data_IF_068561062383
#
_entry.id   IF_068561062383
#
_cell.length_a   1.000
_cell.length_b   1.000
_cell.length_c   1.000
_cell.angle_alpha   90.00
_cell.angle_beta   90.00
_cell.angle_gamma   90.00
#
_symmetry.space_group_name_H-M   'P 1'
#
loop_
_entity.id
_entity.type
_entity.pdbx_description
1 polymer ?
#
# COMPACT_ATOMS: atom_id res chain seq x y z
N UNK A 1 -21.73 -52.87 -21.93
CA UNK A 1 -21.50 -51.72 -22.88
C UNK A 1 -22.03 -50.47 -22.46
N UNK A 2 -23.30 -50.81 -21.96
CA UNK A 2 -24.40 -49.16 -21.42
C UNK A 2 -23.24 -48.59 -20.48
N UNK A 3 -23.32 -49.15 -19.29
CA UNK A 3 -22.83 -49.26 -17.75
C UNK A 3 -20.65 -48.26 -17.87
N UNK A 4 -20.47 -49.22 -18.78
CA UNK A 4 -18.69 -48.87 -19.72
C UNK A 4 -18.81 -47.49 -20.16
N UNK A 5 -19.74 -47.30 -20.50
CA UNK A 5 -20.04 -45.80 -21.35
C UNK A 5 -20.53 -44.93 -20.32
N UNK A 6 -21.25 -44.89 -19.07
CA UNK A 6 -21.49 -44.27 -18.37
C UNK A 6 -20.33 -43.88 -17.39
N UNK A 7 -19.60 -44.80 -17.01
CA UNK A 7 -18.29 -44.93 -16.32
C UNK A 7 -17.38 -43.94 -16.70
N UNK A 8 -17.54 -43.95 -18.42
CA UNK A 8 -16.40 -43.06 -19.28
C UNK A 8 -16.50 -41.66 -19.09
N UNK A 9 -17.87 -41.80 -19.26
CA UNK A 9 -18.83 -40.16 -19.18
C UNK A 9 -18.12 -39.65 -18.08
N UNK A 10 -18.38 -40.14 -16.97
CA UNK A 10 -18.70 -39.62 -15.38
C UNK A 10 -16.56 -39.94 -15.34
N UNK A 11 -15.80 -39.76 -15.96
CA UNK A 11 -14.57 -40.19 -16.11
C UNK A 11 -14.20 -38.86 -16.13
N UNK A 12 -14.76 -38.45 -17.96
CA UNK A 12 -14.21 -37.12 -18.87
C UNK A 12 -14.60 -36.20 -17.72
N UNK A 13 -15.59 -36.25 -17.27
CA UNK A 13 -16.26 -35.66 -16.59
C UNK A 13 -15.15 -34.81 -15.28
N UNK A 14 -15.56 -36.00 -14.10
CA UNK A 14 -14.29 -35.40 -13.69
C UNK A 14 -12.85 -34.87 -13.74
N UNK A 15 -12.53 -35.11 -15.15
CA UNK A 15 -11.52 -34.88 -15.32
C UNK A 15 -11.41 -33.35 -16.40
N UNK A 16 -12.49 -32.95 -16.59
CA UNK A 16 -13.01 -31.58 -16.96
C UNK A 16 -13.17 -30.72 -15.64
N UNK A 17 -13.91 -30.98 -14.91
CA UNK A 17 -13.86 -30.36 -13.49
C UNK A 17 -12.61 -29.94 -12.86
N UNK A 18 -12.02 -31.03 -12.89
CA UNK A 18 -10.35 -31.04 -12.04
C UNK A 18 -9.24 -29.62 -13.29
N UNK A 19 -9.43 -30.23 -14.63
CA UNK A 19 -8.85 -28.80 -15.32
C UNK A 19 -9.46 -27.66 -15.27
N UNK A 20 -10.35 -27.39 -15.59
CA UNK A 20 -11.81 -25.98 -15.14
C UNK A 20 -10.99 -25.11 -14.15
N UNK A 21 -10.81 -26.55 -12.59
CA UNK A 21 -10.39 -25.71 -11.24
C UNK A 21 -9.13 -25.91 -11.54
N UNK A 22 -8.23 -26.13 -12.14
CA UNK A 22 -7.21 -25.78 -12.23
C UNK A 22 -6.52 -24.79 -12.66
N UNK A 23 -6.97 -24.29 -13.77
CA UNK A 23 -7.27 -22.94 -14.86
C UNK A 23 -7.68 -22.15 -13.75
N UNK A 24 -8.81 -21.79 -12.99
CA UNK A 24 -9.59 -20.89 -12.80
C UNK A 24 -8.61 -20.89 -11.28
N UNK A 25 -7.64 -21.45 -10.72
CA UNK A 25 -6.64 -21.09 -9.77
C UNK A 25 -5.45 -20.42 -10.35
N UNK A 26 -5.23 -21.01 -11.97
CA UNK A 26 -3.64 -20.32 -12.13
C UNK A 26 -3.97 -18.58 -12.98
N UNK A 27 -5.42 -18.37 -13.19
CA UNK A 27 -6.08 -17.28 -13.33
C UNK A 27 -5.76 -16.81 -12.00
N UNK A 28 -6.58 -17.01 -11.41
CA UNK A 28 -6.45 -16.12 -10.17
C UNK A 28 -5.24 -16.29 -9.00
N UNK A 29 -3.89 -16.52 -9.31
CA UNK A 29 -2.68 -16.41 -9.09
C UNK A 29 -2.14 -15.45 -9.88
N UNK A 30 -2.55 -15.53 -11.27
CA UNK A 30 -1.78 -14.54 -12.08
C UNK A 30 -2.76 -12.91 -11.73
N UNK A 31 -3.57 -13.05 -11.71
CA UNK A 31 -4.26 -12.04 -11.29
C UNK A 31 -3.62 -10.95 -9.82
N UNK A 32 -3.21 -12.23 -8.99
CA UNK A 32 -2.93 -11.67 -7.66
C UNK A 32 -1.24 -11.35 -7.77
N UNK A 33 -0.58 -11.81 -8.68
CA UNK A 33 0.41 -11.38 -9.29
C UNK A 33 0.41 -9.92 -9.83
N UNK A 34 -0.50 -9.65 -10.55
CA UNK A 34 -0.68 -8.23 -11.66
C UNK A 34 -0.99 -6.96 -10.45
N UNK A 35 -1.45 -7.45 -9.11
CA UNK A 35 -2.10 -6.56 -8.33
C UNK A 35 -0.88 -6.49 -7.36
N UNK A 36 0.23 -6.72 -7.42
CA UNK A 36 1.32 -6.59 -6.62
C UNK A 36 2.79 -5.21 -7.42
N UNK A 37 2.94 -4.90 -6.44
CA UNK A 37 4.27 -4.08 -6.56
C UNK A 37 5.03 -5.14 -6.63
N UNK A 38 6.08 -5.05 -7.21
CA UNK A 38 7.10 -6.57 -7.56
C UNK A 38 8.87 -5.87 -6.64
N UNK A 39 8.54 -4.97 -6.26
CA UNK A 39 9.78 -4.66 -5.47
C UNK A 39 9.64 -4.80 -3.83
N UNK A 40 8.32 -3.87 -3.49
CA UNK A 40 7.71 -4.10 -1.93
C UNK A 40 7.10 -5.32 -1.54
N UNK A 41 6.49 -5.78 -2.50
CA UNK A 41 5.05 -6.87 -2.19
C UNK A 41 3.50 -5.85 -1.64
N UNK A 42 3.97 -4.53 -1.93
CA UNK A 42 2.41 -4.01 -1.68
C UNK A 42 1.36 -4.12 -2.74
N UNK A 43 0.01 -4.15 -2.39
CA UNK A 43 -1.06 -3.35 -3.46
C UNK A 43 -0.23 -2.52 -4.64
N UNK A 44 -0.05 -2.93 -5.85
CA UNK A 44 0.09 -1.33 -7.07
C UNK A 44 -0.86 -1.08 -7.02
N UNK A 45 -1.09 0.50 -7.86
CA UNK A 45 -1.91 1.00 -8.36
C UNK A 45 -2.74 0.61 -9.28
N UNK A 46 -2.65 -0.41 -9.85
CA UNK A 46 -4.12 -1.28 -10.53
C UNK A 46 -4.48 -1.82 -10.02
N UNK A 47 -4.44 -2.33 -8.73
CA UNK A 47 -4.77 -2.75 -7.51
C UNK A 47 -5.76 -1.99 -6.41
N UNK A 48 -5.32 -1.02 -6.67
CA UNK A 48 -5.50 0.41 -6.13
C UNK A 48 -7.58 0.57 -6.98
N UNK A 49 -7.15 0.87 -8.25
CA UNK A 49 -7.76 1.28 -8.88
C UNK A 49 -9.23 0.46 -9.43
N UNK A 50 -9.19 -1.21 -8.91
CA UNK A 50 -9.79 -1.88 -9.37
C UNK A 50 -10.58 -2.11 -7.71
N UNK A 51 -9.79 -2.18 -6.36
CA UNK A 51 -10.55 -2.78 -5.11
C UNK A 51 -10.70 -1.79 -4.38
N UNK A 52 -10.66 -0.32 -4.50
CA UNK A 52 -10.97 0.98 -3.45
C UNK A 52 -12.31 0.97 -3.70
N UNK A 53 -13.01 1.08 -4.63
CA UNK A 53 -14.79 1.25 -4.95
C UNK A 53 -15.50 0.20 -3.67
N UNK A 54 -14.85 -1.22 -4.07
CA UNK A 54 -15.36 -2.59 -3.19
C UNK A 54 -14.86 -2.58 -2.06
N UNK A 55 -13.89 -1.57 -1.61
CA UNK A 55 -13.31 -1.64 -0.23
C UNK A 55 -14.33 -0.36 0.89
N UNK A 56 -14.38 0.66 0.02
CA UNK A 56 -15.32 2.12 0.19
C UNK A 56 -16.60 1.37 0.80
N UNK A 57 -17.50 0.39 -0.38
CA UNK A 57 -18.98 -0.11 -0.56
C UNK A 57 -18.85 -0.85 0.77
N UNK A 58 -17.79 -2.08 1.36
CA UNK A 58 -18.00 -3.00 2.38
C UNK A 58 -17.74 -2.21 3.74
N UNK A 59 -16.96 -1.17 3.92
CA UNK A 59 -16.37 -0.35 4.52
C UNK A 59 -17.85 0.83 5.28
N UNK A 60 -18.47 1.34 4.39
CA UNK A 60 -19.37 2.52 4.37
C UNK A 60 -18.15 3.86 4.75
N UNK A 61 -18.10 3.55 5.85
CA UNK A 61 -16.82 4.67 6.28
C UNK A 61 -15.39 4.57 6.57
N UNK A 62 -14.52 5.36 6.52
CA UNK A 62 -12.97 5.34 6.78
C UNK A 62 -12.41 6.34 6.53
N UNK A 63 -10.95 5.63 6.34
CA UNK A 63 -9.87 6.96 5.91
C UNK A 63 -9.29 6.40 4.11
N UNK A 64 -8.50 7.54 3.56
CA UNK A 64 -7.95 7.30 2.60
C UNK A 64 -6.58 8.22 2.90
N UNK A 65 -5.43 7.52 2.93
CA UNK A 65 -4.39 8.26 3.73
C UNK A 65 -3.19 8.20 2.58
N UNK A 66 -3.00 9.08 1.81
CA UNK A 66 -1.99 9.28 1.14
C UNK A 66 -0.41 9.74 1.76
N UNK A 67 0.85 9.00 1.30
CA UNK A 67 1.89 9.06 2.03
C UNK A 67 3.14 9.36 0.86
N UNK A 68 4.08 10.26 1.34
CA UNK A 68 5.23 10.36 0.66
C UNK A 68 6.51 10.25 1.59
N UNK A 69 7.27 9.48 0.71
CA UNK A 69 8.56 8.54 1.51
C UNK A 69 9.58 10.37 1.49
N UNK A 70 10.09 10.82 2.47
CA UNK A 70 10.92 11.65 2.34
C UNK A 70 12.13 11.43 2.39
N UNK A 71 13.23 12.30 1.23
CA UNK A 71 14.67 11.79 1.64
C UNK A 71 14.63 10.93 0.64
N UNK A 72 14.03 9.89 -0.36
CA UNK A 72 14.37 9.00 -1.01
C UNK A 72 15.63 9.55 -2.17
N UNK A 73 15.01 10.49 -2.14
CA UNK A 73 16.17 11.28 -3.66
C UNK A 73 18.07 11.35 -2.97
N UNK A 74 17.64 11.91 -2.22
CA UNK A 74 18.63 11.90 -1.09
C UNK A 74 19.91 10.65 -1.09
N UNK A 75 18.68 9.46 -0.55
CA UNK A 75 19.43 8.29 -0.70
C UNK A 75 19.78 7.88 -1.54
N UNK A 76 19.15 7.97 -2.76
CA UNK A 76 19.47 7.62 -4.13
C UNK A 76 20.87 7.76 -4.34
N UNK A 77 20.74 9.77 -4.31
CA UNK A 77 22.11 10.05 -4.89
C UNK A 77 23.27 9.62 -4.13
N UNK A 78 23.41 9.86 -2.68
CA UNK A 78 24.29 9.65 -1.66
C UNK A 78 25.12 8.04 -1.67
N UNK A 79 23.86 7.29 -1.80
CA UNK A 79 23.97 5.37 -1.44
C UNK A 79 23.78 5.02 -2.80
N UNK A 80 23.17 5.11 -3.66
CA UNK A 80 22.76 4.51 -4.87
C UNK A 80 21.22 3.79 -5.00
N UNK A 81 20.76 3.69 -6.01
CA UNK A 81 19.71 3.21 -6.34
C UNK A 81 18.83 1.77 -5.27
N UNK A 82 20.28 0.72 -4.96
CA UNK A 82 20.44 -0.29 -4.58
C UNK A 82 19.84 0.13 -2.57
N UNK A 83 20.37 0.88 -2.53
CA UNK A 83 20.18 1.73 -0.80
C UNK A 83 18.71 2.21 -1.01
N UNK A 84 17.85 2.84 -2.08
CA UNK A 84 17.05 3.84 -2.25
C UNK A 84 16.04 2.48 -2.35
N UNK A 85 16.06 1.24 -3.12
CA UNK A 85 14.92 0.37 -2.61
C UNK A 85 14.78 -0.21 -1.64
N UNK A 86 16.02 -0.39 -1.11
CA UNK A 86 16.23 -1.43 0.57
C UNK A 86 14.96 -0.36 1.48
N UNK A 87 14.74 0.83 1.31
CA UNK A 87 14.49 2.23 1.64
C UNK A 87 13.10 1.71 1.72
N UNK A 88 12.62 1.93 0.37
CA UNK A 88 11.06 1.44 0.31
C UNK A 88 10.34 0.39 0.29
N UNK A 89 11.69 -0.59 0.72
CA UNK A 89 11.19 -2.35 1.24
C UNK A 89 11.19 -1.79 2.65
N UNK A 90 11.39 -1.66 3.17
CA UNK A 90 11.44 -1.66 4.89
C UNK A 90 10.53 -0.64 4.89
N UNK A 91 10.23 0.07 4.75
CA UNK A 91 9.03 1.14 4.87
C UNK A 91 7.93 0.38 4.52
N UNK A 92 7.71 -0.16 3.22
CA UNK A 92 6.35 -1.10 3.37
C UNK A 92 6.35 -2.38 4.70
N UNK A 93 7.68 -3.01 4.64
CA UNK A 93 7.19 -4.39 5.41
C UNK A 93 6.42 -3.54 6.77
N UNK A 94 7.35 -2.56 7.50
CA UNK A 94 7.13 -2.14 8.57
C UNK A 94 5.62 -1.53 9.08
N UNK A 95 5.21 -0.87 7.73
CA UNK A 95 3.57 -0.57 7.53
C UNK A 95 2.84 -1.42 7.29
N UNK A 96 3.19 -2.65 6.62
CA UNK A 96 2.80 -4.21 6.50
C UNK A 96 2.09 -4.56 8.19
N UNK A 97 3.19 -4.55 9.04
CA UNK A 97 3.38 -5.05 10.06
C UNK A 97 2.15 -3.97 11.34
N UNK A 98 2.56 -2.80 11.42
CA UNK A 98 1.50 -1.74 11.97
C UNK A 98 0.31 -1.31 11.71
N UNK A 99 -0.20 -1.74 10.51
CA UNK A 99 -1.50 -1.71 10.16
C UNK A 99 -2.44 -2.75 10.12
N UNK A 100 -3.45 -2.47 10.26
CA UNK A 100 -4.51 -3.66 10.57
C UNK A 100 -4.58 -5.17 9.60
N UNK A 101 -4.61 -6.07 9.34
CA UNK A 101 -5.29 -6.94 8.79
C UNK A 101 -6.03 -6.40 7.52
N UNK A 102 -7.28 -5.79 7.95
CA UNK A 102 -8.40 -5.31 7.19
C UNK A 102 -7.74 -4.13 6.34
N UNK A 103 -6.74 -3.24 6.74
CA UNK A 103 -6.02 -2.06 5.97
C UNK A 103 -4.96 -2.68 4.76
N UNK A 104 -5.29 -1.68 3.35
CA UNK A 104 -5.24 -2.45 2.46
C UNK A 104 -4.01 -1.39 2.13
N UNK A 105 -2.44 -1.39 2.21
CA UNK A 105 -1.28 -0.67 1.50
C UNK A 105 -0.83 -0.52 0.11
N UNK A 106 -0.96 0.26 -0.64
CA UNK A 106 -0.72 0.55 -2.16
C UNK A 106 0.82 1.16 -2.33
N UNK A 107 1.07 0.57 -3.47
CA UNK A 107 2.41 1.46 -3.68
C UNK A 107 1.58 1.93 -5.29
N UNK A 108 1.48 3.22 -4.92
CA UNK A 108 1.00 4.24 -5.91
C UNK A 108 1.92 4.51 -7.07
N UNK A 109 3.20 5.14 -6.88
CA UNK A 109 4.03 5.48 -7.21
C UNK A 109 5.47 5.94 -6.96
N UNK A 110 6.53 5.33 -7.89
CA UNK A 110 8.06 5.71 -7.24
C UNK A 110 7.91 5.65 -5.49
N UNK A 111 8.03 6.95 -4.82
CA UNK A 111 7.94 6.99 -3.60
C UNK A 111 6.32 6.81 -2.42
N UNK A 112 5.43 7.47 -3.37
CA UNK A 112 4.14 7.38 -3.08
C UNK A 112 3.14 5.97 -2.82
N UNK A 113 2.73 6.02 -2.07
CA UNK A 113 2.29 5.00 -1.00
C UNK A 113 1.19 6.02 -0.85
N UNK A 114 -0.24 4.61 -0.58
CA UNK A 114 -2.07 4.67 -0.60
C UNK A 114 -2.30 3.94 1.07
N UNK A 115 -2.92 4.38 1.64
CA UNK A 115 -3.97 3.40 2.60
C UNK A 115 -5.12 3.69 2.70
N UNK A 116 -5.96 2.65 2.33
CA UNK A 116 -7.26 2.74 2.50
C UNK A 116 -7.77 1.64 3.77
N UNK A 117 -7.96 2.25 4.86
CA UNK A 117 -8.51 1.66 6.44
C UNK A 117 -10.20 2.12 6.59
N UNK A 118 -10.46 1.47 7.80
CA UNK A 118 -12.04 1.23 7.98
C UNK A 118 -11.60 2.16 9.32
N UNK A 119 -10.53 2.69 9.51
CA UNK A 119 -10.49 3.34 11.12
C UNK A 119 -10.73 5.07 10.60
N UNK A 120 -11.40 5.56 11.34
CA UNK A 120 -11.76 7.35 10.75
C UNK A 120 -10.43 7.79 11.51
N UNK A 121 -10.48 9.24 10.53
CA UNK A 121 -9.08 10.35 10.27
C UNK A 121 -8.30 9.92 11.35
N UNK A 122 -8.85 10.61 13.03
CA UNK A 122 -8.42 10.75 13.96
C UNK A 122 -7.32 9.19 14.57
N UNK A 123 -8.30 7.98 14.61
CA UNK A 123 -7.11 6.77 14.61
C UNK A 123 -6.20 6.67 13.99
N UNK A 124 -7.00 6.57 12.50
CA UNK A 124 -5.12 6.54 11.64
C UNK A 124 -4.10 7.96 11.49
N UNK A 125 -4.48 8.69 11.60
CA UNK A 125 -3.54 9.72 12.18
C UNK A 125 -2.89 9.44 13.40
N UNK A 126 -3.55 8.94 14.37
CA UNK A 126 -2.63 8.73 15.96
C UNK A 126 -1.64 7.28 15.80
N UNK A 127 -2.37 6.25 14.75
CA UNK A 127 -0.82 5.33 14.23
C UNK A 127 -0.11 5.66 13.75
N UNK A 128 -0.61 6.68 12.67
CA UNK A 128 0.96 7.18 11.81
C UNK A 128 1.99 8.12 12.88
N UNK A 129 1.63 9.10 13.42
CA UNK A 129 2.31 9.77 14.54
C UNK A 129 3.13 8.79 15.68
N UNK A 130 2.19 7.87 15.69
CA UNK A 130 3.27 6.62 16.76
C UNK A 130 4.41 6.08 15.99
N UNK A 131 4.06 5.82 15.01
CA UNK A 131 5.34 5.38 13.80
C UNK A 131 6.34 6.59 14.08
N UNK A 132 5.86 7.50 13.47
CA UNK A 132 7.00 8.60 13.38
C UNK A 132 7.42 9.11 14.66
N UNK A 133 7.14 8.95 15.97
CA UNK A 133 7.16 9.32 17.13
C UNK A 133 8.17 8.70 18.19
N UNK A 134 7.16 8.00 18.50
CA UNK A 134 7.00 6.83 19.39
C UNK A 134 7.80 5.05 18.87
N UNK A 135 8.18 4.79 17.64
CA UNK A 135 7.94 3.61 17.20
C UNK A 135 9.00 4.07 15.94
N UNK A 136 10.22 4.59 15.47
CA UNK A 136 10.48 4.98 14.52
C UNK A 136 10.42 3.73 13.63
N UNK A 137 10.47 3.80 12.33
CA UNK A 137 11.05 2.82 11.17
C UNK A 137 12.76 3.29 10.97
N UNK A 138 13.19 1.97 11.77
CA UNK A 138 14.60 2.05 11.29
C UNK A 138 15.74 1.28 9.83
N UNK A 139 16.12 2.51 9.29
CA UNK A 139 17.07 1.89 8.47
C UNK A 139 18.64 1.91 8.30
N UNK A 140 19.30 0.96 8.30
CA UNK A 140 20.52 0.71 8.40
C UNK A 140 21.23 0.75 6.93
N UNK A 141 22.38 2.09 6.84
CA UNK A 141 22.90 2.14 5.59
C UNK A 141 24.46 2.25 6.10
N UNK A 142 24.84 1.16 5.46
CA UNK A 142 26.37 0.99 5.91
C UNK A 142 27.15 1.18 7.39
N UNK A 143 26.27 0.85 8.66
CA UNK A 143 26.29 0.80 9.63
C UNK A 143 25.88 1.93 10.44
N UNK A 144 25.29 3.24 9.89
CA UNK A 144 24.33 4.53 10.66
C UNK A 144 23.21 3.74 10.45
N UNK A 145 22.24 3.95 11.58
CA UNK A 145 20.89 3.90 11.80
C UNK A 145 20.50 4.94 11.71
N UNK A 146 19.15 5.08 10.91
CA UNK A 146 18.72 6.30 10.76
C UNK A 146 17.09 6.02 10.62
N UNK A 147 16.14 7.23 10.99
CA UNK A 147 14.64 7.00 10.87
C UNK A 147 14.46 7.14 9.15
N UNK A 148 13.62 6.05 9.15
CA UNK A 148 12.30 6.65 7.80
C UNK A 148 11.54 8.11 8.60
N UNK A 149 11.40 8.52 7.49
CA UNK A 149 10.63 10.19 7.82
C UNK A 149 9.55 10.02 6.28
N UNK A 150 8.56 10.19 6.96
CA UNK A 150 7.36 10.26 5.62
C UNK A 150 6.17 11.63 5.96
N UNK A 151 5.65 11.91 4.67
CA UNK A 151 4.67 13.41 4.87
C UNK A 151 3.51 12.43 4.47
N UNK A 152 2.23 12.59 4.98
CA UNK A 152 0.82 12.24 4.31
C UNK A 152 0.04 13.13 5.33
N UNK A 153 -1.65 12.70 4.26
CA UNK A 153 -2.62 13.55 3.96
C UNK A 153 -3.45 12.35 3.68
N UNK A 154 -4.84 13.00 5.51
CA UNK A 154 -5.61 11.37 5.14
C UNK A 154 -6.62 12.54 5.15
N UNK A 155 -7.83 12.11 4.22
CA UNK A 155 -9.28 12.40 3.96
C UNK A 155 -10.51 10.79 4.70
N UNK A 156 -11.28 11.48 5.18
CA UNK A 156 -12.25 10.52 5.63
C UNK A 156 -13.16 10.20 4.05
N UNK A 157 -13.78 9.53 4.02
CA UNK A 157 -14.67 8.65 2.83
C UNK A 157 -15.90 8.18 3.63
N UNK A 158 -16.83 8.14 2.92
CA UNK A 158 -18.40 7.72 3.09
C UNK A 158 -18.48 7.01 1.96
N UNK A 159 -19.40 5.86 1.92
CA UNK A 159 -20.10 5.06 0.91
C UNK A 159 -20.70 5.68 -0.70
N UNK A 160 -21.38 7.09 0.12
CA UNK A 160 -22.18 7.11 -1.23
C UNK A 160 -21.74 8.73 -1.40
N UNK A 161 -20.48 9.50 -0.61
CA UNK A 161 -20.02 10.82 -1.02
C UNK A 161 -18.62 11.15 -1.98
N UNK A 162 -18.52 11.45 -2.93
CA UNK A 162 -17.14 11.44 -3.50
C UNK A 162 -16.74 10.26 -4.79
N UNK A 163 -16.00 10.86 -5.21
CA UNK A 163 -15.55 9.79 -6.46
C UNK A 163 -13.75 9.71 -6.18
N UNK A 164 -13.74 8.34 -5.98
CA UNK A 164 -12.03 8.08 -5.37
C UNK A 164 -10.99 8.97 -5.42
N UNK A 165 -10.84 9.51 -7.12
CA UNK A 165 -9.99 9.80 -7.62
C UNK A 165 -10.26 11.32 -6.86
N UNK A 166 -10.95 12.47 -6.50
CA UNK A 166 -11.33 13.32 -5.80
C UNK A 166 -10.65 13.18 -4.35
N UNK A 167 -10.68 12.03 -3.62
CA UNK A 167 -9.97 11.48 -2.24
C UNK A 167 -8.88 11.70 -2.47
N UNK A 168 -8.45 10.88 -3.06
CA UNK A 168 -6.88 10.68 -3.62
C UNK A 168 -6.46 12.39 -3.87
N UNK A 169 -6.52 13.29 -4.69
CA UNK A 169 -6.31 14.47 -5.17
C UNK A 169 -6.21 15.26 -3.89
N UNK A 170 -7.26 15.07 -2.73
CA UNK A 170 -7.35 15.65 -1.23
C UNK A 170 -6.46 15.47 -0.76
N UNK A 171 -6.22 13.98 -0.62
CA UNK A 171 -5.35 13.70 0.30
C UNK A 171 -3.77 14.08 -0.44
N UNK A 172 -3.63 13.83 -1.16
CA UNK A 172 -2.58 14.43 -1.80
C UNK A 172 -2.30 15.54 -1.84
N UNK A 173 -3.26 16.63 -1.92
CA UNK A 173 -2.85 18.31 -1.36
C UNK A 173 -2.15 18.32 0.39
N UNK A 174 -3.42 17.62 1.06
CA UNK A 174 -2.99 17.41 2.64
C UNK A 174 -1.25 16.91 2.89
N UNK A 175 -0.86 15.87 2.35
CA UNK A 175 0.31 15.35 1.99
C UNK A 175 1.14 16.24 1.81
N UNK A 176 1.01 17.08 0.82
CA UNK A 176 2.11 18.03 0.14
C UNK A 176 2.57 19.56 0.96
N UNK A 177 0.73 19.95 1.69
CA UNK A 177 1.16 20.67 2.96
C UNK A 177 2.20 20.39 4.14
N UNK A 178 2.14 18.97 4.38
CA UNK A 178 2.47 18.28 6.11
C UNK A 178 3.91 18.24 4.95
N UNK A 179 4.52 17.91 4.03
CA UNK A 179 5.78 17.76 3.36
C UNK A 179 6.21 19.34 3.76
N UNK A 180 5.37 20.53 2.99
CA UNK A 180 6.06 21.82 3.08
C UNK A 180 6.81 22.08 4.75
N UNK A 181 5.73 21.93 5.10
CA UNK A 181 5.48 22.54 6.60
C UNK A 181 7.22 21.59 7.53
N UNK A 182 6.93 20.50 6.98
CA UNK A 182 8.37 19.16 7.48
C UNK A 182 9.64 20.28 7.09
N UNK A 183 9.29 20.45 5.74
CA UNK A 183 10.64 20.70 5.29
C UNK A 183 11.30 22.72 5.43
N UNK A 184 10.42 23.12 6.06
CA UNK A 184 10.80 24.46 6.81
C UNK A 184 11.16 24.17 8.07
N UNK A 185 10.21 23.48 9.10
CA UNK A 185 10.94 23.31 10.12
C UNK A 185 12.58 23.03 10.60
N UNK A 186 12.78 21.88 9.65
CA UNK A 186 14.04 21.46 9.61
C UNK A 186 15.53 22.13 8.71
N UNK A 187 14.78 22.92 7.76
CA UNK A 187 15.58 24.47 7.71
C UNK A 187 15.54 25.68 8.70
N UNK A 188 14.86 25.90 9.70
CA UNK A 188 14.90 26.36 10.90
C UNK A 188 16.01 26.19 12.14
N UNK A 189 15.73 24.55 11.71
CA UNK A 189 17.15 24.21 12.97
C UNK A 189 18.14 24.35 12.76
N UNK A 190 18.38 23.60 11.20
CA UNK A 190 19.87 23.95 10.50
C UNK A 190 20.89 25.00 10.38
N UNK A 191 19.37 26.27 11.05
CA UNK A 191 20.19 27.89 10.74
C UNK A 191 20.22 28.06 11.92
N UNK A 192 19.99 27.75 13.10
CA UNK A 192 20.33 27.70 14.85
C UNK A 192 21.00 27.27 15.05
N UNK A 193 21.99 26.07 14.54
CA UNK A 193 23.26 25.91 15.01
C UNK A 193 24.33 26.19 14.47
#
# INVERSE_FOLDING_TARGET
>A
MYLEALEQEKENYDQMVRLLTREELRIERLKTSMERDALTGCLNRAAFDHNSKRFMKNHKKGSLVFIDLDYLKLINDCYGHENGDRYLVCFAENMKCAMDRQDLLYRYAGEEFLILSALEPEQIQERLNEILEKSPIHFDINGEIRNISFSYGIVAFEEKKGKIADLVKEADQRMYQCKSRNHERISKRGAAE
#
